data_IF_973939000268
#
_entry.id   IF_973939000268
#
_cell.length_a   1.000
_cell.length_b   1.000
_cell.length_c   1.000
_cell.angle_alpha   90.00
_cell.angle_beta   90.00
_cell.angle_gamma   90.00
#
_symmetry.space_group_name_H-M   'P 1'
#
loop_
_entity.id
_entity.type
_entity.pdbx_description
1 polymer ?
#
# COMPACT_ATOMS: atom_id res chain seq x y z
N UNK A 1 -27.24 3.97 -4.87
CA UNK A 1 -26.69 4.60 -3.98
C UNK A 1 -25.61 4.95 -4.76
N UNK A 2 -24.66 6.36 -5.40
CA UNK A 2 -24.12 6.74 -5.58
C UNK A 2 -22.66 6.69 -4.87
N UNK A 3 -22.07 4.86 -5.10
CA UNK A 3 -20.48 4.95 -4.23
C UNK A 3 -19.37 6.07 -5.13
N UNK A 4 -19.79 6.63 -6.03
CA UNK A 4 -18.73 7.16 -6.74
C UNK A 4 -18.41 8.61 -6.06
N UNK A 5 -19.27 9.35 -5.64
CA UNK A 5 -19.37 10.86 -4.74
C UNK A 5 -19.05 10.18 -3.09
N UNK A 6 -19.50 8.75 -2.62
CA UNK A 6 -19.25 8.57 -1.33
C UNK A 6 -17.42 8.34 -1.52
N UNK A 7 -16.95 7.54 -2.54
CA UNK A 7 -15.67 7.52 -2.27
C UNK A 7 -15.02 8.90 -2.30
N UNK A 8 -15.10 9.89 -2.69
CA UNK A 8 -14.59 11.21 -3.36
C UNK A 8 -14.18 12.04 -1.62
N UNK A 9 -15.33 11.66 -0.73
CA UNK A 9 -15.74 11.72 0.11
C UNK A 9 -14.46 11.37 1.24
N UNK A 10 -14.36 10.01 1.28
CA UNK A 10 -13.59 9.11 2.03
C UNK A 10 -12.56 9.32 1.80
N UNK A 11 -12.09 9.03 0.66
CA UNK A 11 -10.38 9.19 0.07
C UNK A 11 -9.32 10.39 1.37
N UNK A 12 -9.66 11.92 1.41
CA UNK A 12 -9.27 12.77 1.90
C UNK A 12 -9.19 12.37 3.50
N UNK A 13 -10.26 11.97 4.10
CA UNK A 13 -9.97 11.05 5.21
C UNK A 13 -9.18 10.13 5.70
N UNK A 14 -9.36 8.84 4.51
CA UNK A 14 -8.15 8.07 4.91
C UNK A 14 -6.78 8.24 4.98
N UNK A 15 -6.49 9.16 3.64
CA UNK A 15 -5.22 10.11 3.75
C UNK A 15 -5.12 11.24 5.36
N UNK A 16 -5.79 11.47 5.88
CA UNK A 16 -5.76 12.06 7.33
C UNK A 16 -5.27 11.36 8.37
N UNK A 17 -5.86 9.90 8.20
CA UNK A 17 -5.80 9.64 9.10
C UNK A 17 -4.21 8.69 9.09
N UNK A 18 -4.00 8.20 7.84
CA UNK A 18 -2.49 7.51 7.15
C UNK A 18 -1.30 9.08 8.01
N UNK A 19 -1.87 9.94 7.86
CA UNK A 19 -0.34 11.15 7.71
C UNK A 19 -0.51 11.06 9.52
N UNK A 20 -1.71 10.41 9.89
CA UNK A 20 -1.11 10.75 11.41
C UNK A 20 -0.89 9.14 12.32
N UNK A 21 -0.62 8.15 11.87
CA UNK A 21 -0.39 6.80 12.17
C UNK A 21 0.01 6.20 10.99
N UNK A 22 0.66 6.49 10.27
CA UNK A 22 1.83 5.66 9.60
C UNK A 22 2.19 5.27 10.05
N UNK A 23 3.35 3.73 9.94
CA UNK A 23 3.86 3.21 11.03
C UNK A 23 5.33 3.52 10.37
N UNK A 24 6.06 4.27 9.24
CA UNK A 24 7.45 4.78 9.34
C UNK A 24 7.16 5.89 10.16
N UNK A 25 6.69 6.58 10.44
CA UNK A 25 7.01 8.04 11.47
C UNK A 25 6.90 7.23 13.24
N UNK A 26 7.05 6.10 13.10
CA UNK A 26 7.39 5.03 14.32
C UNK A 26 8.56 4.13 14.30
N UNK A 27 9.71 4.47 13.57
CA UNK A 27 11.18 3.89 13.27
C UNK A 27 11.87 3.90 14.51
N UNK A 28 11.63 4.81 16.15
CA UNK A 28 12.37 4.44 17.00
C UNK A 28 11.51 3.78 17.89
N UNK A 29 10.29 3.78 17.76
CA UNK A 29 9.50 2.35 18.68
C UNK A 29 8.85 1.17 17.85
N UNK A 30 9.51 0.36 17.70
CA UNK A 30 8.76 -1.25 16.56
C UNK A 30 7.87 -1.50 16.95
N UNK A 31 7.47 -1.05 18.64
CA UNK A 31 6.19 -2.08 18.68
C UNK A 31 4.93 -1.29 18.35
N UNK A 32 5.09 0.08 18.66
CA UNK A 32 4.10 1.21 17.73
C UNK A 32 4.20 0.75 16.49
N UNK A 33 5.15 0.59 15.59
CA UNK A 33 5.35 0.52 14.14
C UNK A 33 4.44 -0.85 13.84
N UNK A 34 4.89 -1.84 14.77
CA UNK A 34 4.38 -3.49 13.97
C UNK A 34 2.64 -3.17 14.35
N UNK A 35 2.25 -2.62 15.44
CA UNK A 35 0.56 -2.26 15.99
C UNK A 35 0.06 -1.61 14.62
N UNK A 36 0.55 -0.47 14.47
CA UNK A 36 0.26 0.57 13.18
C UNK A 36 0.11 -0.60 11.86
N UNK A 37 1.47 -0.74 12.00
CA UNK A 37 1.58 -1.82 10.42
C UNK A 37 0.23 -2.19 10.22
N UNK A 38 -0.49 -3.49 11.41
CA UNK A 38 -1.40 -4.66 11.59
C UNK A 38 -2.56 -3.67 11.12
N UNK A 39 -3.08 -2.73 12.27
CA UNK A 39 -4.32 -1.83 12.20
C UNK A 39 -4.40 -0.98 10.90
N UNK A 40 -3.56 -0.56 9.89
CA UNK A 40 -3.77 0.39 8.81
C UNK A 40 -3.70 -0.55 7.56
N UNK A 41 -2.92 -2.36 7.72
CA UNK A 41 -3.26 -3.22 6.81
C UNK A 41 -5.30 -3.50 6.66
N UNK A 42 -5.83 -3.94 8.49
CA UNK A 42 -7.17 -3.86 8.76
C UNK A 42 -7.57 -3.00 8.22
N UNK A 43 -7.71 -1.50 8.32
CA UNK A 43 -8.20 -0.63 7.80
C UNK A 43 -8.44 -0.84 6.46
N UNK A 44 -7.64 -1.15 5.96
CA UNK A 44 -7.79 -1.01 4.01
C UNK A 44 -8.17 -2.45 3.73
N UNK A 45 -8.34 -3.81 4.60
CA UNK A 45 -9.12 -4.49 4.08
C UNK A 45 -10.66 -4.20 4.40
N UNK A 46 -10.93 -3.51 5.42
CA UNK A 46 -12.36 -2.78 5.56
C UNK A 46 -12.87 -1.93 5.01
N UNK A 47 -12.11 -0.88 4.52
CA UNK A 47 -12.30 -0.39 3.65
C UNK A 47 -12.40 -0.45 1.83
N UNK A 48 -11.70 -1.94 1.93
CA UNK A 48 -11.28 -2.04 0.24
C UNK A 48 -12.38 -2.39 -0.31
N UNK A 49 -14.12 -2.61 -0.30
CA UNK A 49 -15.20 -2.80 -0.73
C UNK A 49 -15.90 -1.42 -1.01
N UNK A 50 -15.05 0.06 -0.07
CA UNK A 50 -15.58 1.44 -0.81
C UNK A 50 -14.44 2.10 -1.85
N UNK A 51 -13.02 1.44 -1.30
CA UNK A 51 -12.15 2.35 -2.26
C UNK A 51 -11.69 1.72 -3.51
N UNK A 52 -12.20 0.39 -3.60
CA UNK A 52 -11.98 -0.07 -5.48
C UNK A 52 -12.87 -0.08 -6.32
N UNK A 53 -12.86 -0.02 -7.14
CA UNK A 53 -13.90 -0.33 -8.53
C UNK A 53 -14.01 -1.60 -9.06
N UNK A 54 -15.73 -2.56 -8.32
CA UNK A 54 -15.88 -3.72 -8.75
C UNK A 54 -15.45 -4.48 -10.34
N UNK A 55 -13.84 -4.67 -10.17
CA UNK A 55 -13.62 -5.42 -11.38
C UNK A 55 -12.70 -6.30 -11.03
N UNK A 56 -11.99 -6.83 -9.95
CA UNK A 56 -11.20 -7.78 -9.77
C UNK A 56 -11.89 -8.28 -8.77
N UNK A 57 -12.14 -9.98 -8.49
CA UNK A 57 -12.28 -10.88 -7.66
C UNK A 57 -10.85 -11.07 -6.88
N UNK A 58 -10.38 -10.06 -5.74
CA UNK A 58 -9.67 -10.49 -5.10
C UNK A 58 -9.40 -11.73 -4.52
N UNK A 59 -8.82 -12.56 -4.57
CA UNK A 59 -8.74 -13.82 -3.97
C UNK A 59 -8.88 -13.33 -2.48
N UNK A 60 -9.56 -15.06 -1.94
CA UNK A 60 -9.73 -14.93 -0.55
C UNK A 60 -8.59 -15.40 0.05
N UNK A 61 -7.79 -14.91 0.92
CA UNK A 61 -7.52 -15.00 2.51
C UNK A 61 -8.56 -15.09 2.92
N UNK A 62 -8.63 -16.52 3.60
CA UNK A 62 -9.43 -16.50 4.69
C UNK A 62 -9.04 -17.21 5.86
N UNK A 63 -8.38 -15.72 6.49
CA UNK A 63 -7.94 -15.85 7.66
C UNK A 63 -9.16 -16.43 8.63
N UNK A 64 -9.38 -17.47 9.35
CA UNK A 64 -10.70 -18.30 10.37
C UNK A 64 -11.03 -16.64 10.95
N UNK A 65 -12.33 -16.66 11.31
CA UNK A 65 -13.34 -15.36 12.45
C UNK A 65 -12.56 -15.93 13.53
N UNK A 66 -11.51 -15.32 14.25
CA UNK A 66 -11.28 -16.01 15.83
C UNK A 66 -11.89 -14.83 16.52
N UNK A 67 -12.96 -14.97 17.06
CA UNK A 67 -13.86 -13.93 17.62
C UNK A 67 -13.62 -13.12 18.80
N UNK A 68 -12.59 -12.26 18.45
CA UNK A 68 -11.99 -11.54 19.58
C UNK A 68 -12.35 -9.90 18.70
N UNK A 69 -13.02 -9.23 19.43
CA UNK A 69 -14.02 -7.65 18.34
C UNK A 69 -12.92 -7.15 17.45
N UNK A 70 -13.24 -7.24 16.39
CA UNK A 70 -12.52 -5.74 15.64
C UNK A 70 -12.16 -4.70 15.45
N UNK A 71 -11.22 -4.83 17.13
CA UNK A 71 -10.85 -3.36 17.56
C UNK A 71 -9.35 -2.94 17.03
N UNK A 72 -8.87 -2.14 16.36
CA UNK A 72 -7.94 -1.42 15.40
C UNK A 72 -7.00 -0.65 16.65
N UNK A 73 -6.41 -0.69 16.73
CA UNK A 73 -5.57 0.16 17.72
C UNK A 73 -4.44 0.99 17.17
N UNK A 74 -4.49 2.20 17.28
CA UNK A 74 -3.34 3.33 16.26
C UNK A 74 -2.65 4.23 17.75
N UNK A 75 -1.54 3.91 17.75
CA UNK A 75 -0.40 4.93 17.99
C UNK A 75 -0.02 6.16 17.00
N UNK A 76 -0.57 7.38 17.64
CA UNK A 76 -0.78 8.75 16.96
C UNK A 76 0.67 9.33 17.13
N UNK A 77 1.39 9.99 15.75
CA UNK A 77 2.28 11.11 15.96
C UNK A 77 2.04 12.44 17.14
N UNK A 78 2.74 12.27 18.00
CA UNK A 78 2.34 12.98 19.10
C UNK A 78 3.43 14.40 18.58
N UNK A 79 3.48 15.94 19.06
CA UNK A 79 4.31 16.60 18.58
C UNK A 79 5.51 16.48 20.08
N UNK A 80 4.93 15.96 21.06
CA UNK A 80 5.66 15.46 22.05
C UNK A 80 6.23 13.82 22.23
N UNK A 81 7.31 14.32 22.94
CA UNK A 81 8.24 13.29 22.94
C UNK A 81 7.99 11.85 23.62
N UNK A 82 6.77 12.07 24.40
CA UNK A 82 6.73 10.67 25.10
C UNK A 82 5.90 9.28 24.54
N UNK A 83 5.54 8.41 25.31
CA UNK A 83 5.24 7.43 24.25
C UNK A 83 3.80 7.67 24.61
N UNK A 84 2.79 8.10 23.43
CA UNK A 84 1.51 8.09 23.34
C UNK A 84 0.89 6.80 23.81
N UNK A 85 -0.57 6.63 24.51
CA UNK A 85 -1.06 5.61 24.63
C UNK A 85 -1.64 5.50 23.42
N UNK A 86 -2.18 3.87 23.25
CA UNK A 86 -2.70 3.77 22.05
C UNK A 86 -4.36 3.93 21.87
N UNK A 87 -4.64 3.82 21.13
CA UNK A 87 -6.19 4.81 20.41
C UNK A 87 -6.86 3.50 19.96
N UNK A 88 -7.59 2.84 20.69
CA UNK A 88 -8.32 1.60 20.62
C UNK A 88 -9.54 2.16 19.91
N UNK A 89 -9.91 1.81 18.54
CA UNK A 89 -11.68 1.54 17.71
C UNK A 89 -12.35 0.29 17.24
N UNK A 90 -13.50 0.16 17.72
CA UNK A 90 -13.92 -1.20 17.23
C UNK A 90 -14.94 -0.40 15.95
N UNK A 91 -14.60 -1.28 14.80
CA UNK A 91 -15.66 -0.93 13.53
C UNK A 91 -16.82 -1.48 14.34
N UNK A 92 -18.27 -1.27 13.34
CA UNK A 92 -19.48 -1.68 13.92
C UNK A 92 -19.26 -2.68 13.31
N UNK A 93 -19.41 -3.92 13.75
CA UNK A 93 -20.00 -5.57 13.50
C UNK A 93 -21.43 -5.23 13.24
N UNK A 94 -21.72 -5.86 11.83
CA UNK A 94 -23.19 -6.20 11.97
C UNK A 94 -23.56 -7.69 13.12
N UNK A 95 -23.42 -7.36 14.31
CA UNK A 95 -24.94 -8.63 14.96
C UNK A 95 -25.79 -8.59 14.39
N UNK A 96 -26.07 -10.04 13.97
CA UNK A 96 -27.45 -10.83 13.35
C UNK A 96 -28.46 -10.52 13.35
N UNK A 97 -28.79 -9.16 13.71
CA UNK A 97 -30.58 -8.58 13.47
C UNK A 97 -30.64 -8.15 12.23
N UNK A 98 -30.88 -8.75 10.84
CA UNK A 98 -30.82 -8.46 9.61
C UNK A 98 -31.59 -8.01 9.37
N UNK A 99 -32.07 -6.84 8.65
CA UNK A 99 -33.03 -6.49 7.57
C UNK A 99 -33.16 -7.82 6.30
N UNK A 100 -34.04 -8.09 6.55
CA UNK A 100 -34.25 -9.46 5.26
C UNK A 100 -34.09 -8.50 3.96
N UNK A 101 -33.68 -8.57 2.99
CA UNK A 101 -33.37 -7.64 2.23
C UNK A 101 -32.14 -8.23 1.24
N UNK A 102 -32.32 -7.65 -0.36
CA UNK A 102 -31.28 -8.36 -1.50
C UNK A 102 -29.82 -8.07 -0.99
N UNK A 103 -28.70 -9.30 -1.09
CA UNK A 103 -27.50 -9.11 -0.56
C UNK A 103 -26.48 -8.01 -0.99
N UNK A 104 -27.16 -7.00 -2.40
CA UNK A 104 -27.02 -5.80 -3.00
C UNK A 104 -27.34 -4.78 -2.34
N UNK A 105 -28.61 -4.79 -1.49
CA UNK A 105 -28.71 -3.68 -0.40
C UNK A 105 -28.02 -3.76 0.86
N UNK A 106 -27.40 -4.83 1.44
CA UNK A 106 -26.36 -5.27 2.37
C UNK A 106 -25.23 -4.79 2.25
N UNK A 107 -24.37 -4.87 1.00
CA UNK A 107 -23.17 -4.37 1.01
C UNK A 107 -23.70 -2.48 0.56
N UNK A 108 -24.66 -2.16 0.08
CA UNK A 108 -24.17 -0.64 0.01
C UNK A 108 -24.55 -0.06 1.37
N UNK A 109 -25.49 -0.90 2.36
CA UNK A 109 -25.55 -0.48 3.71
C UNK A 109 -24.08 -0.52 4.25
N UNK A 110 -23.45 -1.82 4.43
CA UNK A 110 -22.17 -1.72 5.02
C UNK A 110 -20.73 -0.89 4.58
N UNK A 111 -21.27 -0.45 3.37
CA UNK A 111 -20.28 0.52 2.52
C UNK A 111 -20.79 1.86 3.12
N UNK A 112 -21.91 2.13 3.25
CA UNK A 112 -22.17 3.30 3.99
C UNK A 112 -21.64 3.33 5.18
N UNK A 113 -22.04 2.45 6.46
CA UNK A 113 -21.94 2.15 7.64
C UNK A 113 -20.36 2.01 8.11
N UNK A 114 -19.51 1.57 7.39
CA UNK A 114 -18.10 1.90 7.05
C UNK A 114 -17.70 3.46 6.79
N UNK A 115 -17.94 3.77 6.27
CA UNK A 115 -18.09 5.36 6.12
C UNK A 115 -17.82 6.19 7.30
N UNK A 116 -18.85 6.16 7.56
CA UNK A 116 -19.51 6.34 9.02
C UNK A 116 -18.39 5.98 10.27
N UNK A 117 -18.37 4.94 10.39
CA UNK A 117 -17.51 4.44 11.37
C UNK A 117 -16.13 5.58 11.25
N UNK A 118 -15.50 5.55 10.15
CA UNK A 118 -14.35 6.55 9.85
C UNK A 118 -14.53 7.67 9.89
N UNK A 119 -15.60 7.97 9.81
CA UNK A 119 -15.50 9.75 10.43
C UNK A 119 -15.31 9.74 12.16
N UNK A 120 -16.27 8.55 12.70
CA UNK A 120 -15.79 8.48 14.08
C UNK A 120 -14.46 8.34 14.34
N UNK A 121 -13.56 7.51 13.61
CA UNK A 121 -12.36 7.02 13.93
C UNK A 121 -11.56 8.54 13.50
N UNK A 122 -11.66 9.63 13.06
CA UNK A 122 -11.05 10.17 12.22
C UNK A 122 -11.16 11.39 13.68
N UNK A 123 -12.58 11.59 14.14
CA UNK A 123 -12.99 12.09 15.37
C UNK A 123 -12.34 11.80 16.71
N UNK A 124 -12.22 10.64 17.15
CA UNK A 124 -11.38 9.94 18.31
C UNK A 124 -9.42 9.96 17.97
N UNK A 125 -9.00 10.45 16.78
CA UNK A 125 -7.57 10.75 16.62
C UNK A 125 -7.32 12.73 16.53
N UNK A 126 -8.56 13.09 16.42
CA UNK A 126 -8.43 14.69 16.87
C UNK A 126 -8.18 14.91 15.30
N UNK A 127 -8.80 14.62 13.83
CA UNK A 127 -8.37 14.48 12.71
C UNK A 127 -9.64 15.92 12.71
N UNK A 128 -9.37 17.19 12.18
CA UNK A 128 -10.53 17.43 11.28
C UNK A 128 -11.36 17.24 10.50
N UNK A 129 -12.33 17.19 10.34
CA UNK A 129 -13.20 16.29 9.15
C UNK A 129 -14.05 17.85 8.87
N UNK A 130 -13.83 18.11 7.57
CA UNK A 130 -15.13 19.06 6.76
C UNK A 130 -15.99 18.97 7.34
N UNK A 131 -17.04 19.48 7.93
CA UNK A 131 -18.44 19.65 8.14
C UNK A 131 -19.29 19.12 7.20
N UNK A 132 -19.05 19.79 6.20
CA UNK A 132 -19.68 20.00 5.00
C UNK A 132 -19.94 18.14 4.46
N UNK A 133 -18.33 17.61 4.59
CA UNK A 133 -18.01 15.98 4.26
C UNK A 133 -18.89 15.47 4.97
N UNK A 134 -18.67 15.61 6.51
CA UNK A 134 -19.73 14.43 7.32
C UNK A 134 -21.02 14.53 7.11
N UNK A 135 -22.21 15.81 7.07
CA UNK A 135 -23.02 16.04 6.65
C UNK A 135 -23.64 15.16 5.17
N UNK A 136 -23.05 15.31 4.26
CA UNK A 136 -23.14 14.66 3.07
C UNK A 136 -22.87 13.19 3.13
N UNK A 137 -21.89 12.67 3.44
CA UNK A 137 -21.59 11.24 3.96
C UNK A 137 -22.77 10.36 5.08
N UNK A 138 -23.26 11.51 6.53
CA UNK A 138 -24.71 11.11 6.82
C UNK A 138 -26.31 10.84 5.71
N UNK A 139 -25.93 12.18 5.31
CA UNK A 139 -27.13 12.19 4.33
C UNK A 139 -27.11 10.89 3.38
N UNK A 140 -26.42 10.21 2.44
CA UNK A 140 -26.08 8.94 2.22
C UNK A 140 -26.19 7.90 2.86
N UNK A 141 -25.92 8.07 4.02
CA UNK A 141 -26.12 6.83 4.92
C UNK A 141 -27.62 6.53 5.27
N UNK A 142 -28.68 7.43 5.74
CA UNK A 142 -29.61 7.92 5.64
C UNK A 142 -30.79 7.31 4.79
N UNK A 143 -30.06 7.93 3.47
CA UNK A 143 -30.71 7.39 2.27
C UNK A 143 -30.69 5.81 2.16
N UNK A 144 -29.51 5.36 2.29
CA UNK A 144 -29.09 4.16 2.07
C UNK A 144 -29.90 3.60 3.23
N UNK A 145 -30.60 3.51 4.83
CA UNK A 145 -31.21 3.21 5.75
C UNK A 145 -32.71 3.43 5.43
N UNK A 146 -33.38 4.10 4.74
CA UNK A 146 -34.69 4.71 4.44
C UNK A 146 -35.16 3.95 3.24
N UNK A 147 -34.33 3.16 2.31
CA UNK A 147 -34.67 2.48 1.38
C UNK A 147 -35.04 1.24 1.28
N UNK A 148 -35.33 0.63 2.78
CA UNK A 148 -35.42 -0.81 3.24
C UNK A 148 -37.14 -0.53 4.05
N UNK A 149 -37.82 0.69 4.04
CA UNK A 149 -39.29 1.03 4.21
C UNK A 149 -40.15 1.07 3.46
N UNK A 150 -39.72 0.83 2.14
CA UNK A 150 -40.66 1.30 1.00
C UNK A 150 -40.64 0.59 -0.21
N UNK A 151 -41.19 -0.46 0.00
CA UNK A 151 -41.50 -1.71 -0.87
C UNK A 151 -43.09 -1.83 -1.29
N UNK A 152 -43.89 -0.52 -0.83
CA UNK A 152 -45.08 -0.68 -1.47
C UNK A 152 -45.49 0.38 -2.65
N UNK A 153 -44.22 1.50 -3.33
CA UNK A 153 -45.13 2.23 -4.17
C UNK A 153 -44.12 2.08 -5.08
N UNK A 154 -43.28 1.01 -5.06
CA UNK A 154 -42.50 0.93 -6.69
C UNK A 154 -43.41 -0.36 -8.01
N UNK A 155 -44.01 -0.42 -7.98
CA UNK A 155 -44.87 -0.16 -9.32
C UNK A 155 -44.77 0.66 -10.56
N UNK A 156 -44.84 1.60 -10.62
CA UNK A 156 -45.12 2.95 -11.19
C UNK A 156 -43.68 3.60 -11.58
N UNK A 157 -42.96 3.49 -10.22
CA UNK A 157 -41.98 3.94 -10.58
C UNK A 157 -40.57 3.29 -10.91
N UNK A 158 -40.83 2.16 -10.97
CA UNK A 158 -40.17 1.09 -11.93
C UNK A 158 -40.39 1.63 -13.64
N UNK A 159 -41.27 1.17 -14.08
CA UNK A 159 -41.72 1.76 -14.99
C UNK A 159 -41.24 2.50 -15.68
N UNK A 160 -41.45 3.60 -15.56
CA UNK A 160 -40.72 5.36 -15.38
C UNK A 160 -39.03 5.23 -15.83
N UNK A 161 -38.60 4.54 -14.69
CA UNK A 161 -36.94 3.88 -14.44
C UNK A 161 -36.57 3.04 -15.29
N UNK A 162 -37.12 2.27 -15.66
CA UNK A 162 -36.99 1.79 -17.11
C UNK A 162 -36.88 2.18 -18.43
N UNK A 163 -37.90 2.94 -18.46
CA UNK A 163 -37.94 3.68 -20.01
C UNK A 163 -36.72 5.08 -19.81
N UNK A 164 -36.18 5.56 -18.57
CA UNK A 164 -34.94 6.17 -18.65
C UNK A 164 -33.84 5.63 -18.60
N UNK A 165 -33.79 4.42 -17.75
CA UNK A 165 -32.69 3.72 -18.04
C UNK A 165 -32.14 3.25 -19.81
N UNK A 166 -33.36 2.52 -20.36
CA UNK A 166 -33.17 2.28 -21.85
C UNK A 166 -33.17 4.15 -22.86
N UNK A 167 -33.44 4.88 -22.57
CA UNK A 167 -33.18 5.88 -23.28
C UNK A 167 -31.77 6.30 -22.93
N UNK A 168 -31.24 6.41 -21.42
CA UNK A 168 -29.43 6.91 -21.68
C UNK A 168 -28.46 5.55 -21.58
N UNK A 169 -29.20 4.34 -22.03
CA UNK A 169 -28.26 3.35 -22.41
C UNK A 169 -28.29 3.31 -24.21
N UNK A 170 -29.11 4.19 -25.00
CA UNK A 170 -29.06 4.16 -25.86
C UNK A 170 -28.29 5.58 -26.37
N UNK A 171 -28.15 6.96 -25.86
CA UNK A 171 -27.40 7.93 -25.74
C UNK A 171 -26.26 7.37 -25.30
N UNK A 172 -25.49 6.65 -24.50
CA UNK A 172 -24.66 5.96 -24.12
C UNK A 172 -23.56 5.28 -25.67
N UNK A 173 -24.31 4.13 -26.17
CA UNK A 173 -23.89 3.59 -27.03
C UNK A 173 -23.57 4.57 -28.26
N UNK A 174 -24.41 5.69 -28.48
CA UNK A 174 -24.37 6.84 -29.43
C UNK A 174 -23.03 7.33 -29.54
N UNK A 175 -22.70 7.88 -28.25
CA UNK A 175 -21.62 8.23 -27.37
C UNK A 175 -20.44 7.32 -27.69
N UNK A 176 -20.49 6.36 -27.16
CA UNK A 176 -19.77 5.38 -27.64
C UNK A 176 -18.64 5.18 -28.71
N UNK A 177 -20.02 5.24 -29.82
CA UNK A 177 -20.16 4.89 -31.23
C UNK A 177 -19.07 5.96 -32.06
N UNK A 178 -19.33 7.42 -31.65
CA UNK A 178 -18.94 9.21 -31.51
C UNK A 178 -17.34 8.99 -30.97
N UNK A 179 -17.46 8.37 -30.08
CA UNK A 179 -15.87 8.04 -29.22
C UNK A 179 -15.01 7.42 -29.75
N UNK A 180 -15.43 6.39 -31.01
CA UNK A 180 -14.63 5.49 -31.70
C UNK A 180 -14.08 5.83 -32.78
N UNK A 181 -15.21 6.70 -33.31
CA UNK A 181 -14.61 7.66 -34.66
C UNK A 181 -13.62 8.73 -34.77
N UNK A 182 -13.86 9.17 -33.08
CA UNK A 182 -12.87 10.67 -33.12
C UNK A 182 -11.42 10.14 -32.95
N UNK A 183 -10.22 10.42 -34.09
CA UNK A 183 -8.98 10.04 -34.12
C UNK A 183 -8.15 10.47 -32.11
N UNK A 184 -7.55 9.43 -32.12
CA UNK A 184 -7.05 9.77 -30.67
C UNK A 184 -5.95 10.87 -30.76
N UNK A 185 -6.08 11.81 -30.16
CA UNK A 185 -5.03 13.06 -30.07
C UNK A 185 -3.49 12.72 -29.56
N UNK A 186 -4.01 11.89 -28.53
CA UNK A 186 -2.78 11.41 -27.83
C UNK A 186 -2.09 9.99 -28.56
N UNK A 187 -2.70 9.22 -29.57
CA UNK A 187 -2.43 8.31 -30.45
C UNK A 187 -0.73 8.02 -30.69
N UNK A 188 -0.49 9.63 -31.42
CA UNK A 188 0.60 10.13 -31.61
C UNK A 188 2.29 9.53 -30.86
N UNK A 189 1.44 10.45 -29.04
CA UNK A 189 2.50 10.59 -28.39
C UNK A 189 2.70 9.10 -27.46
N UNK A 190 1.64 8.15 -27.56
CA UNK A 190 1.88 6.72 -27.10
C UNK A 190 2.56 6.21 -27.64
N UNK A 191 2.40 5.98 -29.25
CA UNK A 191 3.45 6.08 -30.24
C UNK A 191 5.03 6.05 -29.80
N UNK A 192 5.20 7.05 -29.69
CA UNK A 192 6.34 7.76 -29.75
C UNK A 192 6.83 7.09 -28.07
N UNK A 193 5.90 7.00 -27.63
CA UNK A 193 6.35 6.31 -26.01
C UNK A 193 6.72 4.63 -26.01
N UNK A 194 6.19 4.18 -26.75
CA UNK A 194 6.32 3.09 -27.07
C UNK A 194 7.63 2.81 -27.75
N UNK A 195 8.05 3.23 -28.56
CA UNK A 195 9.12 3.34 -29.61
C UNK A 195 10.26 4.04 -28.63
N UNK A 196 9.99 4.68 -27.60
CA UNK A 196 11.11 5.30 -27.02
C UNK A 196 11.59 3.97 -25.30
N UNK A 197 12.43 3.30 -25.94
CA UNK A 197 13.23 2.13 -24.74
C UNK A 197 13.25 3.55 -23.73
N UNK A 198 12.24 3.12 -22.96
CA UNK A 198 12.42 3.80 -21.14
C UNK A 198 13.08 3.11 -20.45
N UNK A 199 14.23 2.48 -20.83
CA UNK A 199 14.73 1.38 -19.67
C UNK A 199 16.69 2.28 -19.67
N UNK A 200 17.36 2.72 -19.03
CA UNK A 200 18.16 2.67 -18.61
C UNK A 200 18.87 1.66 -18.97
N UNK A 201 20.02 1.44 -19.64
CA UNK A 201 20.45 0.52 -20.16
C UNK A 201 21.00 -0.74 -19.37
N UNK A 202 20.38 -1.21 -18.78
CA UNK A 202 21.03 -2.27 -17.65
C UNK A 202 20.95 -3.89 -18.28
N UNK A 203 21.35 -3.39 -19.74
CA UNK A 203 21.55 -4.73 -20.33
C UNK A 203 23.02 -4.44 -20.78
N UNK A 204 23.75 -4.59 -19.89
CA UNK A 204 25.32 -4.80 -20.33
C UNK A 204 25.28 -5.95 -21.35
N UNK A 205 25.87 -5.82 -22.38
CA UNK A 205 26.11 -7.14 -23.21
C UNK A 205 26.47 -8.17 -22.50
N UNK A 206 25.67 -9.81 -22.78
CA UNK A 206 25.98 -10.63 -22.00
C UNK A 206 27.10 -11.06 -22.11
N UNK A 207 28.22 -10.68 -22.37
CA UNK A 207 29.65 -10.98 -22.33
C UNK A 207 30.75 -9.79 -21.74
N UNK A 208 29.87 -8.95 -20.64
CA UNK A 208 30.88 -7.98 -20.96
C UNK A 208 31.59 -8.81 -19.30
N UNK A 209 32.36 -9.17 -19.42
CA UNK A 209 32.99 -9.55 -17.94
C UNK A 209 32.51 -8.62 -16.87
N UNK A 210 32.39 -9.13 -15.90
CA UNK A 210 31.70 -8.04 -14.46
C UNK A 210 33.76 -7.72 -13.58
N UNK A 211 33.84 -6.59 -13.88
CA UNK A 211 35.09 -6.10 -13.24
C UNK A 211 35.06 -5.39 -12.32
N UNK A 212 35.65 -5.88 -10.99
CA UNK A 212 35.42 -5.20 -9.65
C UNK A 212 36.30 -4.03 -9.71
N UNK A 213 35.76 -2.48 -9.26
CA UNK A 213 36.17 -1.68 -8.99
C UNK A 213 37.20 -1.52 -7.76
N UNK A 214 38.21 -1.14 -7.99
CA UNK A 214 39.36 -1.61 -6.93
C UNK A 214 39.40 -0.12 -5.98
N UNK A 215 38.95 1.09 -6.87
CA UNK A 215 38.85 2.18 -6.09
C UNK A 215 37.89 2.47 -5.53
N UNK A 216 36.97 1.36 -5.10
CA UNK A 216 35.84 1.21 -4.32
C UNK A 216 35.95 0.41 -3.01
N UNK A 217 37.19 -0.28 -3.20
CA UNK A 217 37.05 -1.46 -2.30
C UNK A 217 37.82 -0.94 -0.94
N UNK A 218 37.66 -0.83 0.13
CA UNK A 218 38.33 -0.52 1.36
C UNK A 218 38.63 -1.59 2.22
N UNK A 219 39.57 -1.41 3.33
CA UNK A 219 40.02 -2.72 3.93
C UNK A 219 39.86 -2.01 5.31
N UNK A 220 39.31 -2.42 6.31
CA UNK A 220 39.58 -1.85 7.80
C UNK A 220 41.00 -2.27 8.44
N UNK A 221 41.06 -1.52 9.50
CA UNK A 221 42.53 -1.64 9.61
C UNK A 221 42.53 -2.74 10.20
N UNK A 222 41.79 -4.03 10.92
CA UNK A 222 42.15 -4.91 11.45
C UNK A 222 42.82 -5.83 10.26
N UNK A 223 42.76 -5.99 9.00
CA UNK A 223 43.16 -6.81 8.40
C UNK A 223 44.23 -6.91 7.86
N UNK A 224 44.79 -7.87 7.62
CA UNK A 224 46.72 -7.96 7.30
C UNK A 224 46.58 -7.05 6.01
N UNK A 225 47.89 -5.87 5.79
CA UNK A 225 48.19 -5.74 4.34
C UNK A 225 48.28 -6.70 3.35
N UNK A 226 49.73 -7.60 4.26
CA UNK A 226 49.62 -8.84 3.48
C UNK A 226 48.86 -9.57 2.33
N UNK A 227 47.66 -9.35 2.82
CA UNK A 227 46.43 -10.63 2.03
C UNK A 227 45.85 -9.66 1.35
N UNK A 228 45.54 -8.04 1.09
CA UNK A 228 44.91 -7.77 0.43
C UNK A 228 44.51 -7.99 -1.23
N UNK A 229 46.04 -8.47 -1.58
CA UNK A 229 46.24 -8.55 -3.16
C UNK A 229 45.59 -10.02 -3.29
N UNK A 230 45.40 -10.66 -2.29
CA UNK A 230 44.63 -12.26 -2.26
C UNK A 230 43.41 -12.01 -2.07
N UNK A 231 43.09 -11.32 -1.50
CA UNK A 231 41.57 -10.80 -1.13
C UNK A 231 41.23 -10.86 -2.32
N UNK A 232 41.67 -9.42 -3.19
CA UNK A 232 40.89 -9.05 -3.67
C UNK A 232 41.01 -9.62 -5.12
N UNK A 233 41.79 -10.35 -5.46
CA UNK A 233 41.84 -11.79 -6.68
C UNK A 233 40.93 -12.60 -6.43
N UNK A 234 40.63 -12.95 -4.72
CA UNK A 234 39.54 -14.36 -4.79
C UNK A 234 38.25 -13.53 -4.97
N UNK A 235 37.76 -11.89 -4.58
CA UNK A 235 36.66 -11.15 -5.14
C UNK A 235 36.65 -11.53 -6.34
N UNK A 236 37.29 -10.78 -7.19
CA UNK A 236 37.35 -10.91 -8.87
C UNK A 236 37.06 -12.58 -8.92
N UNK A 237 37.58 -13.56 -8.90
CA UNK A 237 37.28 -14.71 -9.18
C UNK A 237 36.07 -15.48 -8.89
N UNK A 238 34.98 -14.56 -7.91
CA UNK A 238 34.09 -15.22 -7.44
C UNK A 238 32.99 -14.32 -7.53
N UNK A 239 33.07 -12.75 -8.35
CA UNK A 239 32.38 -11.84 -8.72
C UNK A 239 30.62 -12.61 -9.12
N UNK A 240 30.68 -13.05 -10.61
CA UNK A 240 29.60 -14.02 -10.44
C UNK A 240 28.69 -14.64 -9.82
N UNK A 241 29.36 -15.43 -8.75
CA UNK A 241 28.68 -16.03 -7.14
C UNK A 241 28.13 -14.94 -6.23
N UNK A 242 28.87 -13.68 -6.19
CA UNK A 242 28.63 -12.66 -4.85
C UNK A 242 27.60 -12.11 -5.71
N UNK A 243 27.31 -12.79 -7.05
CA UNK A 243 25.87 -11.43 -7.49
C UNK A 243 26.05 -9.88 -7.27
N UNK A 244 27.96 -10.09 -7.93
CA UNK A 244 28.60 -8.47 -8.17
C UNK A 244 27.51 -7.13 -8.65
N UNK A 245 26.69 -8.05 -9.96
CA UNK A 245 25.83 -6.81 -10.71
C UNK A 245 24.37 -6.44 -9.85
N UNK A 246 24.35 -6.72 -8.63
CA UNK A 246 23.31 -6.03 -7.84
C UNK A 246 23.75 -4.87 -6.98
N UNK A 247 24.90 -5.10 -6.54
CA UNK A 247 25.65 -4.00 -5.69
C UNK A 247 26.64 -3.58 -6.05
N UNK A 248 27.68 -3.27 -8.05
CA UNK A 248 28.34 -3.00 -7.46
C UNK A 248 28.73 -1.06 -8.03
N UNK A 249 27.19 -0.54 -7.63
CA UNK A 249 27.03 0.55 -7.49
C UNK A 249 27.95 1.12 -5.86
N UNK A 250 27.62 0.27 -5.09
CA UNK A 250 28.04 0.51 -3.72
C UNK A 250 29.67 -0.06 -3.71
N UNK A 251 30.24 1.03 -2.29
CA UNK A 251 31.44 0.92 -2.11
C UNK A 251 31.98 -0.93 -1.40
N UNK A 252 32.73 -1.48 -1.52
CA UNK A 252 32.40 -2.62 -0.69
C UNK A 252 33.73 -2.36 0.53
N UNK A 253 33.49 -2.64 1.75
CA UNK A 253 34.19 -2.58 2.86
C UNK A 253 34.77 -4.51 3.10
N UNK A 254 35.87 -4.80 3.22
CA UNK A 254 36.40 -5.75 3.62
C UNK A 254 36.31 -5.91 5.12
N UNK A 255 36.19 -6.78 6.32
CA UNK A 255 36.47 -6.71 7.47
C UNK A 255 37.36 -7.81 8.22
N UNK A 256 37.61 -8.12 8.92
CA UNK A 256 38.75 -9.82 9.34
C UNK A 256 37.32 -10.60 9.91
N UNK A 257 36.19 -10.30 10.50
CA UNK A 257 35.33 -10.88 11.02
C UNK A 257 33.91 -10.65 10.60
N UNK A 258 32.40 -11.25 11.15
CA UNK A 258 31.34 -10.35 10.61
C UNK A 258 31.45 -9.76 12.39
N UNK A 259 32.00 -10.27 13.32
CA UNK A 259 31.90 -9.99 14.31
C UNK A 259 32.36 -8.05 14.57
N UNK A 260 33.04 -7.85 13.71
CA UNK A 260 34.07 -6.36 13.44
C UNK A 260 32.94 -5.93 12.84
N UNK A 261 32.50 -6.30 11.93
CA UNK A 261 31.23 -5.50 10.73
C UNK A 261 29.81 -4.73 11.58
N UNK A 262 29.54 -5.34 13.09
CA UNK A 262 28.40 -5.53 14.19
C UNK A 262 28.57 -5.31 15.12
N UNK A 263 28.06 -4.08 16.01
CA UNK A 263 28.13 -3.67 17.39
C UNK A 263 26.67 -3.67 17.77
N UNK A 264 26.18 -4.43 18.68
CA UNK A 264 25.33 -4.57 19.01
C UNK A 264 24.15 -3.88 18.23
N UNK A 265 23.64 -4.41 17.32
CA UNK A 265 22.84 -4.25 16.15
C UNK A 265 22.99 -3.20 15.13
N UNK A 266 23.78 -2.35 14.95
CA UNK A 266 24.42 -1.09 14.14
C UNK A 266 25.47 -2.03 13.72
N UNK A 267 25.62 -1.20 12.13
CA UNK A 267 26.91 -1.79 11.41
C UNK A 267 27.70 -0.24 11.77
N UNK A 268 28.79 -0.89 11.48
CA UNK A 268 30.03 -0.34 11.85
C UNK A 268 30.58 0.93 10.49
N UNK A 269 29.75 0.20 9.32
CA UNK A 269 30.64 1.01 8.17
C UNK A 269 29.19 1.24 7.77
N UNK A 270 28.58 1.93 7.65
CA UNK A 270 27.20 2.40 6.82
C UNK A 270 27.22 2.30 5.53
N UNK A 271 26.73 2.46 4.18
CA UNK A 271 26.62 3.03 3.36
C UNK A 271 27.78 1.95 2.33
N UNK A 272 28.39 1.05 3.23
CA UNK A 272 29.14 0.13 2.52
C UNK A 272 28.71 -1.37 2.57
N UNK A 273 28.78 -2.15 1.31
CA UNK A 273 28.92 -3.86 1.07
C UNK A 273 29.83 -4.48 2.78
N UNK A 274 29.67 -4.93 3.36
CA UNK A 274 30.16 -5.62 4.13
C UNK A 274 30.66 -7.14 4.02
N UNK A 275 31.71 -7.55 3.69
CA UNK A 275 32.36 -8.85 3.57
C UNK A 275 33.43 -9.43 4.40
N UNK A 276 33.63 -10.26 5.02
CA UNK A 276 34.58 -10.17 5.90
C UNK A 276 35.66 -11.35 4.78
N UNK A 277 37.07 -11.07 5.48
CA UNK A 277 38.34 -11.69 4.87
C UNK A 277 38.27 -13.11 4.32
N UNK A 278 37.95 -13.94 5.50
CA UNK A 278 37.72 -15.13 4.76
C UNK A 278 36.69 -15.56 4.21
N UNK A 279 35.70 -14.89 3.59
CA UNK A 279 34.51 -15.34 3.27
C UNK A 279 34.26 -16.72 2.38
N UNK A 280 33.05 -17.18 2.40
CA UNK A 280 32.96 -18.53 1.92
C UNK A 280 31.95 -18.61 0.62
N UNK A 281 31.98 -18.64 -0.39
CA UNK A 281 30.93 -18.72 -1.30
C UNK A 281 29.98 -19.60 -1.65
N UNK A 282 30.46 -20.96 -1.06
CA UNK A 282 30.01 -22.30 -0.59
C UNK A 282 28.12 -22.10 -0.07
N UNK A 283 28.42 -20.99 1.12
CA UNK A 283 27.26 -21.02 2.18
C UNK A 283 27.88 -21.95 3.57
N UNK A 284 28.58 -22.90 3.25
CA UNK A 284 29.58 -23.83 4.53
C UNK A 284 30.42 -22.39 4.83
N UNK A 285 30.15 -21.97 6.45
CA UNK A 285 30.68 -21.32 7.38
C UNK A 285 30.57 -22.44 8.98
#
# INVERSE_FOLDING_TARGET
MDTAKLRKLVKPLVRSVLLKVHPDFFAHDPVAKQINQSSVQRLQDLLAPLLKDSTHVATRHTSSPTAAADTLEFFCKGDSALPQSPVSFAFTQIQMHQPQGNDANRRHWLIAQRAKDLVALCNRLGIATSETAVAEIEQIVGKAGASTKSAAASASVAAASSELRAARAREAMENYRRKKEAPDPNAFLLEKLRLARWSPDLRRSKDARLELDRGKVFFASSVDPRSYARIVERIETNLDQLHYDRWCSLPLMVVDSWHNAFKRSATRYPGFVVMPADFSVSGNV
#
